data_IF_729130396262
#
_entry.id   IF_729130396262
#
_cell.length_a   1.000
_cell.length_b   1.000
_cell.length_c   1.000
_cell.angle_alpha   90.00
_cell.angle_beta   90.00
_cell.angle_gamma   90.00
#
_symmetry.space_group_name_H-M   'P 1'
#
loop_
_entity.id
_entity.type
_entity.pdbx_description
1 polymer ?
2 non-polymer ?
3 water ?
#
# COMPACT_ATOMS: atom_id res chain seq x y z
N UNK A 1 -10.09 26.55 -5.11
CA UNK A 1 -10.64 25.18 -5.02
C UNK A 1 -11.13 24.74 -6.41
N UNK A 2 -11.04 23.45 -6.65
CA UNK A 2 -11.58 22.84 -7.80
C UNK A 2 -13.07 22.74 -7.80
N UNK A 3 -13.70 22.91 -8.95
CA UNK A 3 -15.09 22.62 -9.01
C UNK A 3 -15.31 21.10 -9.16
N UNK A 4 -16.55 20.70 -8.93
CA UNK A 4 -16.85 19.25 -9.03
C UNK A 4 -16.55 18.68 -10.43
N UNK A 5 -16.86 19.41 -11.53
CA UNK A 5 -16.46 18.86 -12.85
C UNK A 5 -14.93 18.67 -12.94
N UNK A 6 -14.20 19.61 -12.36
CA UNK A 6 -12.75 19.46 -12.38
C UNK A 6 -12.27 18.23 -11.58
N UNK A 7 -12.89 18.00 -10.45
CA UNK A 7 -12.51 16.85 -9.60
C UNK A 7 -12.85 15.57 -10.42
N UNK A 8 -14.04 15.49 -11.02
CA UNK A 8 -14.38 14.34 -11.84
C UNK A 8 -13.38 14.10 -12.97
N UNK A 9 -12.99 15.16 -13.62
CA UNK A 9 -12.01 15.01 -14.69
C UNK A 9 -10.67 14.45 -14.25
N UNK A 10 -10.26 14.93 -13.08
CA UNK A 10 -9.03 14.40 -12.42
C UNK A 10 -9.13 12.91 -12.11
N UNK A 11 -10.32 12.39 -11.84
CA UNK A 11 -10.53 10.98 -11.46
C UNK A 11 -10.76 10.05 -12.64
N UNK A 12 -11.06 10.57 -13.86
CA UNK A 12 -11.37 9.62 -14.95
C UNK A 12 -10.25 8.61 -15.14
N UNK A 13 -8.94 8.97 -15.05
CA UNK A 13 -7.93 7.98 -15.34
C UNK A 13 -7.87 6.88 -14.26
N UNK A 14 -8.61 7.00 -13.17
CA UNK A 14 -8.65 6.05 -12.09
C UNK A 14 -9.71 5.00 -12.24
N UNK A 15 -10.64 5.14 -13.18
CA UNK A 15 -11.87 4.34 -13.13
C UNK A 15 -11.62 2.87 -13.23
N UNK A 16 -10.82 2.42 -14.19
CA UNK A 16 -10.61 0.96 -14.35
C UNK A 16 -9.98 0.39 -13.11
N UNK A 17 -8.94 1.04 -12.61
CA UNK A 17 -8.29 0.61 -11.40
C UNK A 17 -9.26 0.55 -10.21
N UNK A 18 -10.11 1.55 -10.06
CA UNK A 18 -11.01 1.60 -8.95
C UNK A 18 -12.02 0.47 -8.97
N UNK A 19 -12.29 -0.12 -10.11
CA UNK A 19 -13.10 -1.31 -10.17
C UNK A 19 -12.34 -2.59 -9.95
N UNK A 20 -11.22 -2.76 -10.61
CA UNK A 20 -10.57 -4.05 -10.70
C UNK A 20 -9.24 -4.18 -10.02
N UNK A 21 -8.60 -3.08 -9.70
CA UNK A 21 -7.24 -3.11 -9.13
C UNK A 21 -6.23 -3.36 -10.25
N UNK A 22 -5.08 -3.82 -9.80
CA UNK A 22 -3.98 -4.05 -10.74
C UNK A 22 -3.14 -2.80 -10.91
N UNK A 23 -2.92 -2.39 -12.15
CA UNK A 23 -2.04 -1.28 -12.43
C UNK A 23 -2.75 0.02 -12.09
N UNK A 24 -2.09 0.81 -11.23
CA UNK A 24 -2.55 2.12 -10.85
C UNK A 24 -1.88 3.11 -11.77
N UNK A 25 -2.60 3.73 -12.72
CA UNK A 25 -1.90 4.61 -13.66
C UNK A 25 -1.38 5.89 -12.98
N UNK A 26 -0.17 6.36 -13.29
CA UNK A 26 0.31 7.60 -12.65
C UNK A 26 -0.60 8.78 -12.87
N UNK A 27 -1.29 8.85 -14.05
CA UNK A 27 -2.20 9.97 -14.27
C UNK A 27 -3.36 9.98 -13.27
N UNK A 28 -3.74 8.81 -12.80
CA UNK A 28 -4.72 8.72 -11.70
C UNK A 28 -4.17 9.41 -10.43
N UNK A 29 -2.97 8.99 -10.04
CA UNK A 29 -2.38 9.59 -8.84
C UNK A 29 -2.12 11.10 -8.98
N UNK A 30 -1.80 11.55 -10.19
CA UNK A 30 -1.67 12.96 -10.42
C UNK A 30 -3.02 13.69 -10.16
N UNK A 31 -4.09 13.09 -10.60
CA UNK A 31 -5.40 13.64 -10.38
C UNK A 31 -5.78 13.66 -8.90
N UNK A 32 -5.51 12.57 -8.17
CA UNK A 32 -5.81 12.50 -6.72
C UNK A 32 -5.00 13.59 -6.01
N UNK A 33 -3.72 13.70 -6.33
CA UNK A 33 -2.91 14.71 -5.77
C UNK A 33 -3.46 16.10 -6.08
N UNK A 34 -3.92 16.35 -7.31
CA UNK A 34 -4.46 17.66 -7.64
C UNK A 34 -5.61 18.04 -6.76
N UNK A 35 -6.50 17.09 -6.52
CA UNK A 35 -7.65 17.32 -5.68
C UNK A 35 -7.19 17.71 -4.26
N UNK A 36 -6.27 16.93 -3.70
CA UNK A 36 -5.81 17.21 -2.35
C UNK A 36 -5.13 18.57 -2.32
N UNK A 37 -4.29 18.84 -3.28
CA UNK A 37 -3.54 20.09 -3.30
C UNK A 37 -4.41 21.38 -3.39
N UNK A 38 -5.56 21.25 -3.96
CA UNK A 38 -6.50 22.33 -4.06
C UNK A 38 -7.44 22.44 -2.90
N UNK A 39 -7.32 21.58 -1.91
CA UNK A 39 -8.27 21.50 -0.83
C UNK A 39 -7.68 22.22 0.37
N UNK A 40 -7.67 23.53 0.36
CA UNK A 40 -7.02 24.37 1.32
C UNK A 40 -7.84 24.50 2.59
N UNK A 41 -9.12 24.84 2.47
CA UNK A 41 -9.93 25.11 3.62
C UNK A 41 -10.75 23.87 4.03
N UNK A 42 -11.32 23.93 5.24
CA UNK A 42 -12.22 22.89 5.68
C UNK A 42 -13.40 22.71 4.73
N UNK A 43 -13.99 23.82 4.27
CA UNK A 43 -15.07 23.70 3.30
C UNK A 43 -14.59 23.11 2.02
N UNK A 44 -13.39 23.44 1.58
CA UNK A 44 -12.83 22.83 0.40
C UNK A 44 -12.77 21.32 0.54
N UNK A 45 -12.31 20.83 1.69
CA UNK A 45 -12.24 19.40 1.93
C UNK A 45 -13.62 18.72 1.98
N UNK A 46 -14.59 19.36 2.63
CA UNK A 46 -15.94 18.79 2.65
C UNK A 46 -16.54 18.72 1.23
N UNK A 47 -16.25 19.77 0.44
CA UNK A 47 -16.75 19.86 -0.90
C UNK A 47 -16.10 18.87 -1.80
N UNK A 48 -14.81 18.68 -1.68
CA UNK A 48 -14.10 17.70 -2.45
C UNK A 48 -14.63 16.30 -2.09
N UNK A 49 -14.83 16.03 -0.80
CA UNK A 49 -15.40 14.76 -0.36
C UNK A 49 -16.77 14.54 -1.00
N UNK A 50 -17.63 15.57 -0.97
CA UNK A 50 -18.97 15.38 -1.49
C UNK A 50 -18.99 15.14 -3.01
N UNK A 51 -18.07 15.82 -3.69
CA UNK A 51 -17.92 15.57 -5.16
C UNK A 51 -17.40 14.19 -5.40
N UNK A 52 -16.41 13.76 -4.65
CA UNK A 52 -15.84 12.41 -4.80
C UNK A 52 -16.85 11.35 -4.50
N UNK A 53 -17.73 11.61 -3.54
CA UNK A 53 -18.77 10.66 -3.21
C UNK A 53 -19.71 10.46 -4.35
N UNK A 54 -20.13 11.56 -4.98
CA UNK A 54 -20.97 11.47 -6.15
C UNK A 54 -20.26 10.80 -7.31
N UNK A 55 -18.97 11.10 -7.45
CA UNK A 55 -18.15 10.46 -8.45
C UNK A 55 -18.09 8.92 -8.27
N UNK A 56 -17.93 8.52 -7.03
CA UNK A 56 -17.90 7.12 -6.69
C UNK A 56 -19.23 6.43 -6.93
N UNK A 57 -20.33 7.11 -6.64
CA UNK A 57 -21.67 6.55 -6.95
C UNK A 57 -21.81 6.21 -8.42
N UNK A 58 -21.14 6.99 -9.28
CA UNK A 58 -21.21 6.86 -10.74
C UNK A 58 -20.23 5.88 -11.35
N UNK A 59 -19.35 5.28 -10.58
CA UNK A 59 -18.49 4.20 -11.01
C UNK A 59 -19.10 2.88 -10.57
N UNK A 60 -19.79 2.21 -11.53
CA UNK A 60 -20.47 0.94 -11.23
C UNK A 60 -19.42 -0.13 -10.87
N UNK A 61 -19.49 -0.68 -9.65
CA UNK A 61 -18.50 -1.68 -9.25
C UNK A 61 -17.24 -1.13 -8.61
N UNK A 62 -17.21 0.15 -8.34
CA UNK A 62 -16.11 0.72 -7.57
C UNK A 62 -15.87 -0.13 -6.34
N UNK A 63 -14.64 -0.49 -6.10
CA UNK A 63 -14.29 -1.31 -4.96
C UNK A 63 -13.92 -0.41 -3.80
N UNK A 64 -14.65 -0.44 -2.66
CA UNK A 64 -14.41 0.55 -1.67
C UNK A 64 -13.04 0.36 -0.98
N UNK A 65 -12.44 -0.87 -0.90
CA UNK A 65 -11.00 -1.01 -0.40
C UNK A 65 -10.01 -0.30 -1.33
N UNK A 66 -10.13 -0.46 -2.61
CA UNK A 66 -9.27 0.25 -3.53
C UNK A 66 -9.42 1.72 -3.44
N UNK A 67 -10.63 2.20 -3.29
CA UNK A 67 -10.83 3.60 -3.17
C UNK A 67 -10.24 4.10 -1.86
N UNK A 68 -10.43 3.35 -0.73
CA UNK A 68 -9.89 3.76 0.54
C UNK A 68 -8.40 3.89 0.59
N UNK A 69 -7.73 2.97 -0.12
CA UNK A 69 -6.28 2.94 -0.14
C UNK A 69 -5.64 3.78 -1.23
N UNK A 70 -6.42 4.29 -2.16
CA UNK A 70 -5.85 4.95 -3.35
C UNK A 70 -4.99 6.16 -2.90
N UNK A 71 -5.53 7.10 -2.09
CA UNK A 71 -4.65 8.27 -1.79
C UNK A 71 -3.29 7.85 -1.23
N UNK A 72 -3.25 6.92 -0.29
CA UNK A 72 -1.97 6.50 0.29
C UNK A 72 -1.02 5.93 -0.77
N UNK A 73 -1.53 5.18 -1.75
CA UNK A 73 -0.67 4.73 -2.84
C UNK A 73 0.00 5.87 -3.59
N UNK A 74 -0.75 6.97 -3.68
CA UNK A 74 -0.33 8.16 -4.39
C UNK A 74 0.47 9.11 -3.54
N UNK A 75 0.76 8.74 -2.28
CA UNK A 75 1.52 9.60 -1.41
C UNK A 75 0.71 10.80 -0.88
N UNK A 76 -0.61 10.64 -0.85
CA UNK A 76 -1.60 11.58 -0.47
C UNK A 76 -2.34 11.05 0.83
N UNK A 77 -2.57 11.91 1.82
CA UNK A 77 -3.54 11.66 2.86
C UNK A 77 -4.71 12.66 2.68
N UNK A 78 -5.83 12.11 2.36
CA UNK A 78 -7.01 12.93 2.43
C UNK A 78 -7.77 12.45 3.65
N UNK A 79 -8.35 13.42 4.41
CA UNK A 79 -8.86 13.02 5.73
C UNK A 79 -10.33 12.54 5.75
N UNK A 80 -10.65 11.71 4.76
CA UNK A 80 -11.90 11.06 4.50
C UNK A 80 -11.66 10.00 3.50
N UNK A 81 -12.64 9.11 3.34
CA UNK A 81 -12.58 8.11 2.28
C UNK A 81 -13.37 8.49 1.07
N UNK A 82 -12.84 8.10 -0.06
CA UNK A 82 -13.59 8.11 -1.33
C UNK A 82 -14.51 6.90 -1.30
N UNK A 83 -15.82 7.14 -1.22
CA UNK A 83 -16.79 6.09 -1.19
C UNK A 83 -18.10 6.67 -1.60
N UNK A 84 -19.04 5.81 -2.01
CA UNK A 84 -20.31 6.28 -2.41
C UNK A 84 -21.20 6.71 -1.19
N UNK A 85 -20.72 6.55 0.03
CA UNK A 85 -21.58 6.92 1.18
C UNK A 85 -20.83 7.56 2.30
N UNK A 86 -19.70 8.23 2.12
CA UNK A 86 -18.95 8.91 3.12
C UNK A 86 -19.81 10.01 3.76
N UNK A 87 -19.69 10.19 5.03
CA UNK A 87 -20.15 11.40 5.70
C UNK A 87 -19.12 12.44 5.55
N UNK A 88 -19.33 13.26 4.52
CA UNK A 88 -18.43 14.34 4.19
C UNK A 88 -18.66 15.61 5.05
N UNK A 89 -19.85 15.71 5.57
CA UNK A 89 -20.24 16.93 6.22
C UNK A 89 -19.65 17.14 7.62
N UNK A 90 -18.95 16.14 8.12
CA UNK A 90 -18.19 16.19 9.37
C UNK A 90 -16.70 16.31 9.18
N UNK A 91 -16.19 16.39 7.97
CA UNK A 91 -14.76 16.48 7.78
C UNK A 91 -14.16 17.76 8.35
N UNK A 92 -12.97 17.64 8.95
CA UNK A 92 -12.25 18.76 9.47
C UNK A 92 -11.16 19.27 8.53
N UNK B 1 26.33 -7.62 7.92
CA UNK B 1 25.03 -8.18 7.64
C UNK B 1 24.52 -8.89 8.87
N UNK B 2 23.21 -9.00 8.89
CA UNK B 2 22.60 -9.76 9.96
C UNK B 2 22.68 -11.23 9.69
N UNK B 3 22.76 -12.05 10.77
CA UNK B 3 22.69 -13.50 10.61
C UNK B 3 21.23 -13.94 10.31
N UNK B 4 21.12 -15.17 9.83
CA UNK B 4 19.80 -15.68 9.58
C UNK B 4 18.89 -15.75 10.83
N UNK B 5 19.44 -16.21 11.99
CA UNK B 5 18.60 -16.15 13.18
C UNK B 5 18.18 -14.74 13.56
N UNK B 6 19.04 -13.73 13.33
CA UNK B 6 18.66 -12.38 13.60
C UNK B 6 17.49 -11.95 12.63
N UNK B 7 17.60 -12.35 11.37
CA UNK B 7 16.51 -12.01 10.40
C UNK B 7 15.22 -12.66 10.83
N UNK B 8 15.22 -13.93 11.17
CA UNK B 8 14.07 -14.58 11.62
C UNK B 8 13.46 -13.88 12.82
N UNK B 9 14.29 -13.47 13.78
CA UNK B 9 13.80 -12.74 14.92
C UNK B 9 13.12 -11.42 14.54
N UNK B 10 13.69 -10.70 13.63
CA UNK B 10 13.12 -9.52 13.11
C UNK B 10 11.67 -9.76 12.56
N UNK B 11 11.43 -10.91 11.93
CA UNK B 11 10.14 -11.20 11.22
C UNK B 11 9.11 -11.81 12.20
N UNK B 12 9.52 -12.25 13.36
CA UNK B 12 8.59 -12.97 14.19
C UNK B 12 7.31 -12.15 14.50
N UNK B 13 7.40 -10.83 14.78
CA UNK B 13 6.11 -10.12 15.06
C UNK B 13 5.13 -10.01 13.87
N UNK B 14 5.56 -10.37 12.70
CA UNK B 14 4.76 -10.28 11.50
C UNK B 14 3.85 -11.47 11.23
N UNK B 15 3.97 -12.56 11.96
CA UNK B 15 3.37 -13.81 11.48
C UNK B 15 1.89 -13.79 11.36
N UNK B 16 1.14 -13.26 12.30
CA UNK B 16 -0.35 -13.29 12.21
C UNK B 16 -0.81 -12.42 11.03
N UNK B 17 -0.20 -11.24 10.91
CA UNK B 17 -0.48 -10.36 9.80
C UNK B 17 -0.18 -11.02 8.44
N UNK B 18 0.95 -11.72 8.33
CA UNK B 18 1.30 -12.39 7.10
C UNK B 18 0.35 -13.51 6.70
N UNK B 19 -0.38 -14.09 7.61
CA UNK B 19 -1.40 -15.06 7.36
C UNK B 19 -2.73 -14.38 6.94
N UNK B 20 -3.21 -13.40 7.67
CA UNK B 20 -4.58 -12.92 7.56
C UNK B 20 -4.75 -11.48 7.19
N UNK B 21 -3.71 -10.69 7.35
CA UNK B 21 -3.82 -9.30 7.16
C UNK B 21 -4.39 -8.58 8.40
N UNK B 22 -4.90 -7.40 8.12
CA UNK B 22 -5.46 -6.61 9.20
C UNK B 22 -4.40 -5.74 9.91
N UNK B 23 -4.31 -5.78 11.23
CA UNK B 23 -3.34 -4.93 11.99
C UNK B 23 -1.90 -5.35 11.72
N UNK B 24 -1.10 -4.38 11.33
CA UNK B 24 0.27 -4.61 11.00
C UNK B 24 1.02 -4.06 12.23
N UNK B 25 1.53 -4.97 13.10
CA UNK B 25 2.19 -4.46 14.29
C UNK B 25 3.43 -3.62 13.98
N UNK B 26 3.60 -2.47 14.59
CA UNK B 26 4.82 -1.68 14.35
C UNK B 26 6.11 -2.45 14.52
N UNK B 27 6.20 -3.38 15.47
CA UNK B 27 7.44 -4.11 15.62
C UNK B 27 7.75 -4.96 14.37
N UNK B 28 6.67 -5.35 13.64
CA UNK B 28 6.90 -6.05 12.38
C UNK B 28 7.65 -5.12 11.36
N UNK B 29 7.12 -3.91 11.17
CA UNK B 29 7.82 -3.00 10.27
C UNK B 29 9.20 -2.61 10.79
N UNK B 30 9.37 -2.48 12.09
CA UNK B 30 10.71 -2.23 12.62
C UNK B 30 11.71 -3.36 12.19
N UNK B 31 11.24 -4.55 12.27
CA UNK B 31 12.04 -5.67 11.82
C UNK B 31 12.35 -5.71 10.34
N UNK B 32 11.36 -5.44 9.53
CA UNK B 32 11.57 -5.43 8.11
C UNK B 32 12.59 -4.33 7.77
N UNK B 33 12.45 -3.15 8.32
CA UNK B 33 13.39 -2.10 8.11
C UNK B 33 14.83 -2.51 8.50
N UNK B 34 14.93 -3.18 9.65
CA UNK B 34 16.23 -3.63 10.12
C UNK B 34 16.91 -4.56 9.11
N UNK B 35 16.17 -5.47 8.52
CA UNK B 35 16.70 -6.39 7.58
C UNK B 35 17.17 -5.63 6.35
N UNK B 36 16.38 -4.71 5.87
CA UNK B 36 16.78 -3.93 4.71
C UNK B 36 18.01 -3.04 4.99
N UNK B 37 18.03 -2.39 6.14
CA UNK B 37 19.10 -1.49 6.48
C UNK B 37 20.44 -2.21 6.51
N UNK B 38 20.44 -3.48 6.91
CA UNK B 38 21.64 -4.25 7.00
C UNK B 38 22.03 -4.95 5.73
N UNK B 39 21.24 -4.84 4.69
CA UNK B 39 21.52 -5.54 3.44
C UNK B 39 22.14 -4.50 2.47
N UNK B 40 23.44 -4.50 2.40
CA UNK B 40 24.26 -3.52 1.70
C UNK B 40 24.70 -4.01 0.31
N UNK B 41 24.97 -5.31 0.23
CA UNK B 41 25.61 -5.86 -0.95
C UNK B 41 24.60 -6.86 -1.63
N UNK B 42 24.92 -7.26 -2.88
CA UNK B 42 24.19 -8.31 -3.53
C UNK B 42 24.19 -9.54 -2.63
N UNK B 43 25.34 -9.97 -2.17
CA UNK B 43 25.40 -11.19 -1.33
C UNK B 43 24.56 -11.03 -0.05
N UNK B 44 24.55 -9.87 0.51
CA UNK B 44 23.68 -9.64 1.67
C UNK B 44 22.23 -9.82 1.33
N UNK B 45 21.79 -9.31 0.17
CA UNK B 45 20.45 -9.48 -0.25
C UNK B 45 20.12 -10.94 -0.57
N UNK B 46 21.04 -11.64 -1.24
CA UNK B 46 20.78 -13.02 -1.49
C UNK B 46 20.59 -13.80 -0.18
N UNK B 47 21.44 -13.51 0.78
CA UNK B 47 21.44 -14.23 2.06
C UNK B 47 20.17 -13.90 2.83
N UNK B 48 19.78 -12.65 2.89
CA UNK B 48 18.55 -12.31 3.54
C UNK B 48 17.38 -13.00 2.84
N UNK B 49 17.37 -12.99 1.48
CA UNK B 49 16.31 -13.65 0.74
C UNK B 49 16.25 -15.10 1.11
N UNK B 50 17.39 -15.77 1.14
CA UNK B 50 17.38 -17.23 1.40
C UNK B 50 16.91 -17.52 2.82
N UNK B 51 17.30 -16.68 3.76
CA UNK B 51 16.80 -16.82 5.13
C UNK B 51 15.34 -16.62 5.22
N UNK B 52 14.84 -15.58 4.53
CA UNK B 52 13.40 -15.25 4.52
C UNK B 52 12.59 -16.36 3.83
N UNK B 53 13.18 -17.03 2.85
CA UNK B 53 12.52 -18.15 2.21
C UNK B 53 12.33 -19.32 3.19
N UNK B 54 13.36 -19.66 3.96
CA UNK B 54 13.25 -20.67 4.99
C UNK B 54 12.25 -20.24 6.06
N UNK B 55 12.23 -18.96 6.41
CA UNK B 55 11.30 -18.39 7.37
C UNK B 55 9.84 -18.57 6.88
N UNK B 56 9.61 -18.21 5.62
CA UNK B 56 8.32 -18.37 5.01
C UNK B 56 7.87 -19.85 4.99
N UNK B 57 8.78 -20.81 4.76
CA UNK B 57 8.42 -22.21 4.79
C UNK B 57 7.81 -22.61 6.17
N UNK B 58 8.22 -21.91 7.24
CA UNK B 58 7.76 -22.16 8.58
C UNK B 58 6.50 -21.45 8.95
N UNK B 59 5.94 -20.60 8.09
CA UNK B 59 4.70 -19.91 8.35
C UNK B 59 3.59 -20.54 7.53
N UNK B 60 2.92 -21.52 8.11
CA UNK B 60 1.83 -22.20 7.39
C UNK B 60 0.69 -21.18 7.12
N UNK B 61 0.32 -21.02 5.84
CA UNK B 61 -0.76 -20.13 5.44
C UNK B 61 -0.32 -18.73 5.11
N UNK B 62 0.98 -18.53 5.04
CA UNK B 62 1.49 -17.25 4.67
C UNK B 62 0.84 -16.83 3.36
N UNK B 63 0.40 -15.58 3.28
CA UNK B 63 -0.23 -15.01 2.05
C UNK B 63 0.79 -14.32 1.17
N UNK B 64 0.90 -14.67 -0.15
CA UNK B 64 1.82 -14.00 -1.02
C UNK B 64 1.70 -12.51 -1.24
N UNK B 65 0.48 -11.87 -1.49
CA UNK B 65 0.29 -10.47 -1.72
C UNK B 65 0.81 -9.74 -0.46
N UNK B 66 0.34 -10.28 0.69
CA UNK B 66 0.68 -9.64 1.95
C UNK B 66 2.17 -9.62 2.18
N UNK B 67 2.82 -10.75 1.92
CA UNK B 67 4.24 -10.81 2.04
C UNK B 67 4.94 -9.91 1.02
N UNK B 68 4.45 -9.90 -0.24
CA UNK B 68 5.04 -9.10 -1.26
C UNK B 68 4.90 -7.61 -0.98
N UNK B 69 3.73 -7.23 -0.38
CA UNK B 69 3.47 -5.81 -0.10
C UNK B 69 4.01 -5.26 1.23
N UNK B 70 4.44 -6.17 2.08
CA UNK B 70 4.77 -5.79 3.45
C UNK B 70 5.90 -4.74 3.43
N UNK B 71 7.03 -5.00 2.72
CA UNK B 71 8.10 -3.96 2.80
C UNK B 71 7.57 -2.55 2.47
N UNK B 72 6.82 -2.38 1.36
CA UNK B 72 6.39 -1.04 1.03
C UNK B 72 5.46 -0.43 2.08
N UNK B 73 4.68 -1.23 2.82
CA UNK B 73 3.88 -0.67 3.91
C UNK B 73 4.81 0.00 4.96
N UNK B 74 6.01 -0.61 5.11
CA UNK B 74 7.02 -0.18 6.06
C UNK B 74 7.97 0.86 5.53
N UNK B 75 7.70 1.36 4.30
CA UNK B 75 8.56 2.35 3.64
C UNK B 75 9.81 1.84 2.97
N UNK B 76 9.87 0.51 2.81
CA UNK B 76 11.01 -0.28 2.43
C UNK B 76 10.82 -0.88 1.04
N UNK B 77 11.90 -0.99 0.25
CA UNK B 77 11.86 -1.83 -0.95
C UNK B 77 12.90 -2.93 -0.88
N UNK B 78 12.44 -4.18 -0.98
CA UNK B 78 13.41 -5.24 -1.15
C UNK B 78 13.15 -5.86 -2.52
N UNK B 79 14.24 -6.15 -3.24
CA UNK B 79 14.14 -6.57 -4.67
C UNK B 79 14.02 -8.08 -4.86
N UNK B 80 13.18 -8.67 -4.04
CA UNK B 80 12.77 -10.02 -4.12
C UNK B 80 11.55 -10.12 -3.21
N UNK B 81 10.80 -11.19 -3.34
CA UNK B 81 9.67 -11.37 -2.44
C UNK B 81 9.98 -12.36 -1.36
N UNK B 82 9.38 -12.16 -0.19
CA UNK B 82 9.37 -13.11 0.90
C UNK B 82 8.35 -14.21 0.46
N UNK B 83 8.88 -15.42 0.26
CA UNK B 83 8.03 -16.56 -0.16
C UNK B 83 8.83 -17.86 0.10
N UNK B 84 8.08 -19.00 0.22
CA UNK B 84 8.78 -20.27 0.42
C UNK B 84 9.44 -20.77 -0.85
N UNK B 85 9.21 -20.11 -2.01
CA UNK B 85 9.59 -20.59 -3.29
C UNK B 85 10.49 -19.55 -4.01
N UNK B 86 10.98 -18.52 -3.44
CA UNK B 86 11.67 -17.49 -4.15
C UNK B 86 12.98 -17.96 -4.76
N UNK B 87 13.35 -17.45 -5.94
CA UNK B 87 14.64 -17.59 -6.59
C UNK B 87 15.64 -16.56 -6.09
N UNK B 88 16.22 -16.83 -4.89
CA UNK B 88 17.15 -15.94 -4.26
C UNK B 88 18.54 -15.92 -4.92
N UNK B 89 18.91 -17.01 -5.61
CA UNK B 89 20.24 -17.10 -6.22
C UNK B 89 20.37 -16.20 -7.43
N UNK B 90 19.25 -15.72 -7.91
CA UNK B 90 19.19 -14.77 -8.99
C UNK B 90 19.13 -13.34 -8.53
N UNK B 91 19.04 -13.09 -7.25
CA UNK B 91 18.93 -11.71 -6.79
C UNK B 91 20.15 -10.90 -7.03
N UNK B 92 19.93 -9.64 -7.38
CA UNK B 92 20.93 -8.63 -7.56
C UNK B 92 21.06 -7.63 -6.41
#
# INVERSE_FOLDING_TARGET
SLTCPQIKGNLTPCVLYLKNGGVLPPSCCKGVRAVNDASRTTSDRQSACNCLKDTAKGIAGLNPNLAAGLPGKCGVNIPYKISPSTNCNNVK
SLTCPQIKGNLTPCVLYLKNGGVLPPSCCKGVRAVNDASRTTSDRQSACNCLKDTAKGIAGLNPNLAAGLPGKCGVNIPYKISPSTNCNNVK
#
